data_IF_924679047212
#
_entry.id   IF_924679047212
#
_cell.length_a   1.000
_cell.length_b   1.000
_cell.length_c   1.000
_cell.angle_alpha   90.00
_cell.angle_beta   90.00
_cell.angle_gamma   90.00
#
_symmetry.space_group_name_H-M   'P 1'
#
loop_
_entity.id
_entity.type
_entity.pdbx_description
1 polymer ?
#
# COMPACT_ATOMS: atom_id res chain seq x y z
N UNK A 1 13.32 -22.16 11.26
CA UNK A 1 12.98 -21.08 11.20
C UNK A 1 14.34 -20.51 12.28
N UNK A 2 14.78 -19.62 12.27
CA UNK A 2 15.69 -18.79 13.15
C UNK A 2 15.20 -16.99 13.03
N UNK A 3 15.34 -16.49 13.81
CA UNK A 3 15.47 -15.11 14.48
C UNK A 3 16.40 -14.72 13.02
N UNK A 4 16.18 -13.08 13.03
CA UNK A 4 17.24 -12.42 12.75
C UNK A 4 16.51 -11.00 12.71
N UNK A 5 17.38 -9.82 12.96
CA UNK A 5 16.84 -8.24 13.00
C UNK A 5 16.83 -7.88 11.46
N UNK A 6 15.83 -7.49 10.89
CA UNK A 6 15.76 -6.50 9.83
C UNK A 6 14.93 -5.15 9.80
N UNK A 7 15.65 -4.10 9.36
CA UNK A 7 15.31 -2.72 9.80
C UNK A 7 15.22 -2.38 11.05
N UNK A 8 15.97 -2.56 12.50
CA UNK A 8 16.16 -2.74 13.62
C UNK A 8 15.06 -3.35 14.22
N UNK A 9 14.07 -4.29 13.75
CA UNK A 9 13.00 -4.71 14.33
C UNK A 9 13.55 -6.05 14.15
N UNK A 10 13.01 -6.85 15.28
CA UNK A 10 13.04 -8.53 15.66
C UNK A 10 12.25 -8.88 14.87
N UNK A 11 12.56 -9.78 13.85
CA UNK A 11 12.36 -10.38 12.31
C UNK A 11 12.34 -12.12 12.56
N UNK A 12 12.30 -12.16 11.10
CA UNK A 12 13.03 -14.23 11.31
C UNK A 12 13.73 -14.22 9.70
N UNK A 13 14.60 -15.20 9.25
CA UNK A 13 15.27 -15.27 8.29
C UNK A 13 14.85 -15.44 7.23
N UNK A 14 14.63 -15.95 6.05
CA UNK A 14 13.66 -15.91 5.04
C UNK A 14 14.24 -18.19 4.91
N UNK A 15 13.35 -18.57 4.48
CA UNK A 15 13.27 -20.26 4.24
C UNK A 15 12.15 -21.26 4.45
N UNK A 16 11.97 -22.47 4.67
CA UNK A 16 10.70 -22.99 4.74
C UNK A 16 9.65 -22.58 5.19
N UNK A 17 9.34 -21.33 6.12
CA UNK A 17 7.94 -20.64 6.72
C UNK A 17 8.58 -19.27 6.45
N UNK A 18 9.25 -18.58 5.89
CA UNK A 18 9.02 -17.18 5.37
C UNK A 18 9.92 -17.04 4.01
N UNK A 19 8.98 -16.67 3.33
CA UNK A 19 9.35 -16.68 1.65
C UNK A 19 10.34 -15.37 1.75
N UNK A 20 10.32 -14.50 2.28
CA UNK A 20 10.96 -13.07 1.93
C UNK A 20 11.48 -12.68 2.81
N UNK A 21 12.99 -12.23 2.80
CA UNK A 21 13.60 -11.68 3.68
C UNK A 21 13.87 -10.35 3.75
N UNK A 22 13.36 -9.44 2.70
CA UNK A 22 13.15 -7.93 2.35
C UNK A 22 11.70 -7.13 2.60
N UNK A 23 11.02 -7.10 3.25
CA UNK A 23 9.74 -7.18 3.94
C UNK A 23 9.71 -5.38 3.24
N UNK A 24 8.24 -5.33 2.47
CA UNK A 24 7.92 -3.82 1.85
C UNK A 24 7.61 -3.04 3.10
N UNK A 25 8.67 -1.77 3.38
CA UNK A 25 7.68 -0.37 4.13
C UNK A 25 7.89 0.63 2.87
N UNK A 26 7.31 0.30 1.70
CA UNK A 26 7.17 1.23 0.69
C UNK A 26 8.48 2.01 0.53
N UNK A 27 8.45 3.09 -0.32
CA UNK A 27 9.62 2.99 -0.95
C UNK A 27 10.60 3.53 -0.67
N UNK A 28 11.00 3.46 1.09
CA UNK A 28 11.82 3.63 1.70
C UNK A 28 12.85 1.90 1.38
N UNK A 29 12.09 1.28 1.40
CA UNK A 29 12.49 -0.47 1.09
C UNK A 29 12.89 -0.73 -0.18
N UNK A 30 11.86 -0.10 -1.46
CA UNK A 30 11.59 -1.26 -2.41
C UNK A 30 12.37 0.38 -3.64
N UNK A 31 11.86 1.47 -3.28
CA UNK A 31 11.78 2.35 -4.45
C UNK A 31 12.98 2.27 -5.42
N UNK A 32 12.50 2.64 -6.43
CA UNK A 32 13.63 2.57 -7.68
C UNK A 32 13.52 3.86 -8.38
N UNK A 33 12.60 5.08 -7.92
CA UNK A 33 12.54 5.85 -8.57
C UNK A 33 14.01 6.94 -9.15
N UNK A 34 14.50 7.51 -9.79
CA UNK A 34 15.69 7.87 -10.32
C UNK A 34 15.13 9.47 -10.62
N UNK A 35 13.99 10.02 -10.79
CA UNK A 35 13.32 10.99 -11.60
C UNK A 35 14.54 12.36 -10.47
N UNK A 36 15.40 12.73 -11.42
CA UNK A 36 15.75 14.66 -11.16
C UNK A 36 14.85 15.45 -11.04
N UNK A 37 14.51 15.83 -9.52
CA UNK A 37 13.91 17.46 -10.14
C UNK A 37 13.19 17.53 -8.91
N UNK A 38 12.77 16.89 -7.45
CA UNK A 38 12.26 16.82 -6.42
C UNK A 38 12.98 16.97 -4.97
N UNK A 39 13.57 18.35 -4.87
CA UNK A 39 14.22 18.21 -3.76
C UNK A 39 15.54 17.56 -3.37
N UNK A 40 16.79 18.02 -3.43
CA UNK A 40 18.28 17.28 -3.03
C UNK A 40 17.95 17.23 -2.18
N UNK A 41 17.54 16.50 -0.72
CA UNK A 41 17.90 16.20 0.89
C UNK A 41 16.69 15.97 1.38
N UNK A 42 15.79 15.61 0.93
CA UNK A 42 14.71 14.78 1.36
C UNK A 42 14.18 14.05 0.77
N UNK A 43 14.48 12.70 1.69
CA UNK A 43 14.16 10.71 0.49
C UNK A 43 12.33 11.35 0.17
N UNK A 44 12.41 11.00 -0.64
CA UNK A 44 11.45 11.33 -1.98
C UNK A 44 10.07 10.24 -1.55
N UNK A 45 10.66 8.88 -0.31
CA UNK A 45 9.99 8.30 0.04
C UNK A 45 8.62 8.51 0.84
N UNK A 46 8.10 10.01 1.00
CA UNK A 46 6.90 9.70 2.01
C UNK A 46 6.66 11.51 1.44
N UNK A 47 6.86 11.66 0.13
CA UNK A 47 6.63 13.17 -0.03
C UNK A 47 4.81 13.18 -0.06
N UNK A 48 4.38 14.02 0.61
CA UNK A 48 2.68 13.99 0.66
C UNK A 48 1.60 14.05 -0.97
N UNK A 49 2.25 14.91 -1.93
CA UNK A 49 1.91 15.16 -2.91
C UNK A 49 2.10 14.10 -3.81
N UNK A 50 3.74 13.17 -3.64
CA UNK A 50 3.57 11.78 -4.21
C UNK A 50 2.79 10.90 -4.00
N UNK A 51 2.38 11.17 -2.45
CA UNK A 51 1.43 9.83 -2.28
C UNK A 51 -0.32 10.29 -2.55
N UNK A 52 -0.70 11.04 -2.63
CA UNK A 52 -1.75 11.92 -2.76
C UNK A 52 -2.00 11.48 -4.56
N UNK A 53 -0.64 11.59 -5.14
CA UNK A 53 -0.94 11.27 -7.09
C UNK A 53 -1.12 9.68 -7.13
N UNK A 54 -0.35 8.55 -6.20
CA UNK A 54 -0.47 7.65 -6.41
C UNK A 54 -2.09 6.91 -5.99
N UNK A 55 -2.27 7.87 -4.77
CA UNK A 55 -3.81 7.26 -4.70
C UNK A 55 -4.83 7.81 -5.80
N UNK A 56 -4.09 8.47 -6.07
CA UNK A 56 -5.35 9.64 -7.40
C UNK A 56 -5.42 8.30 -8.33
N UNK A 57 -3.89 7.73 -8.37
CA UNK A 57 -3.99 7.14 -9.69
C UNK A 57 -4.64 5.77 -9.63
N UNK A 58 -4.71 5.21 -8.13
CA UNK A 58 -5.07 3.95 -8.13
C UNK A 58 -6.91 4.20 -8.09
N UNK A 59 -7.27 5.03 -7.34
CA UNK A 59 -8.87 4.94 -7.10
C UNK A 59 -9.57 6.15 -7.74
N UNK A 60 -8.76 7.29 -8.73
CA UNK A 60 -9.68 8.10 -9.27
C UNK A 60 -9.95 7.81 -10.68
N UNK A 61 -9.70 6.36 -11.42
CA UNK A 61 -10.05 6.09 -12.61
C UNK A 61 -11.15 5.49 -12.00
N UNK A 62 -11.71 4.68 -11.13
CA UNK A 62 -12.93 4.24 -10.59
C UNK A 62 -14.04 5.41 -10.55
N UNK A 63 -13.52 5.96 -9.47
CA UNK A 63 -14.84 7.62 -9.29
C UNK A 63 -14.61 8.06 -10.28
N UNK A 64 -14.03 8.43 -11.61
CA UNK A 64 -14.93 9.05 -13.02
C UNK A 64 -15.87 7.69 -13.65
N UNK A 65 -15.36 7.26 -13.55
CA UNK A 65 -16.69 5.73 -14.16
C UNK A 65 -17.30 5.78 -13.69
N UNK A 66 -17.53 5.53 -11.88
CA UNK A 66 -18.60 4.76 -10.48
C UNK A 66 -19.33 6.47 -10.95
N UNK A 67 -18.87 8.13 -10.96
CA UNK A 67 -20.01 8.88 -10.63
C UNK A 67 -21.07 9.18 -10.68
N UNK A 68 -21.33 8.43 -11.70
CA UNK A 68 -23.37 8.26 -11.83
C UNK A 68 -23.65 7.27 -11.57
N UNK A 69 -22.79 6.61 -10.73
CA UNK A 69 -23.37 5.29 -9.44
C UNK A 69 -22.76 5.46 -8.32
N UNK A 70 -22.38 6.42 -7.87
CA UNK A 70 -22.03 6.77 -6.42
C UNK A 70 -23.22 7.32 -5.57
N UNK A 71 -24.57 7.68 -6.57
CA UNK A 71 -25.78 8.63 -5.81
C UNK A 71 -26.72 6.47 -5.60
N UNK A 72 -26.52 5.73 -6.15
CA UNK A 72 -27.01 4.75 -5.83
C UNK A 72 -26.47 3.17 -5.17
N UNK A 73 -24.38 3.63 -4.97
CA UNK A 73 -24.22 2.71 -4.07
C UNK A 73 -23.98 3.19 -3.20
N UNK A 74 -24.37 2.52 -1.66
CA UNK A 74 -23.94 2.54 -0.60
C UNK A 74 -22.35 2.61 -0.10
N UNK A 75 -22.03 4.15 -0.11
CA UNK A 75 -20.53 4.08 0.66
C UNK A 75 -20.17 3.12 2.14
N UNK A 76 -19.13 2.52 1.63
CA UNK A 76 -18.65 1.57 2.97
C UNK A 76 -17.41 2.00 3.39
N UNK A 77 -16.94 2.11 4.73
CA UNK A 77 -16.05 2.08 5.48
C UNK A 77 -15.31 0.99 4.98
N UNK A 78 -13.81 1.55 4.35
CA UNK A 78 -12.38 0.54 3.66
C UNK A 78 -12.81 -0.80 4.19
N UNK A 79 -12.53 -1.67 4.90
CA UNK A 79 -12.28 -2.43 5.83
C UNK A 79 -13.62 -3.35 5.44
N UNK A 80 -14.59 -2.77 5.33
CA UNK A 80 -15.97 -3.28 4.99
C UNK A 80 -16.21 -3.06 3.49
N UNK A 81 -15.50 -3.06 2.70
CA UNK A 81 -15.51 -3.30 1.10
C UNK A 81 -15.93 -4.94 0.66
N UNK A 82 -14.78 -5.80 1.50
CA UNK A 82 -14.57 -7.41 1.37
C UNK A 82 -15.98 -7.97 2.21
N UNK A 83 -16.99 -7.09 2.90
CA UNK A 83 -17.55 -7.64 4.00
C UNK A 83 -18.90 -9.26 3.58
N UNK A 84 -18.54 -10.47 3.61
CA UNK A 84 -19.10 -11.67 3.01
C UNK A 84 -20.12 -11.79 4.43
N UNK A 85 -21.11 -11.49 3.89
CA UNK A 85 -22.29 -11.91 5.04
C UNK A 85 -22.41 -13.98 4.61
N UNK A 86 -22.13 -14.14 6.13
CA UNK A 86 -22.68 -15.79 6.13
C UNK A 86 -24.25 -16.43 5.52
N UNK A 87 -24.79 -16.96 5.01
CA UNK A 87 -26.00 -17.61 5.49
C UNK A 87 -25.94 -18.42 6.54
N UNK A 88 -27.47 -18.31 7.00
CA UNK A 88 -27.53 -19.08 7.70
C UNK A 88 -28.46 -19.91 7.45
N UNK A 89 -28.13 -21.61 7.97
CA UNK A 89 -28.70 -22.85 8.07
C UNK A 89 -30.19 -22.96 8.11
#
# INVERSE_FOLDING_TARGET
MSRLEVNGVAWFAPGRWVEIGDPWLGPDTHGCSTTPGLQQGRSMEMDPEIMKLALRITFGADEALLKGLFKRVPQRPWYARHLKLKREA
#
